data_IF_646200096631
#
_entry.id   IF_646200096631
#
_cell.length_a   1.000
_cell.length_b   1.000
_cell.length_c   1.000
_cell.angle_alpha   90.00
_cell.angle_beta   90.00
_cell.angle_gamma   90.00
#
_symmetry.space_group_name_H-M   'P 1'
#
loop_
_entity.id
_entity.type
_entity.pdbx_description
1 polymer ?
#
# COMPACT_ATOMS: atom_id res chain seq x y z
N UNK A 1 -13.01 13.41 -25.47
CA UNK A 1 -14.06 14.09 -24.61
C UNK A 1 -14.34 15.56 -25.15
N UNK A 2 -15.22 16.18 -24.84
CA UNK A 2 -15.16 17.60 -25.68
C UNK A 2 -15.94 18.60 -24.71
N UNK A 3 -16.10 19.28 -24.52
CA UNK A 3 -17.15 20.63 -24.62
C UNK A 3 -17.25 21.73 -24.49
N UNK A 4 -17.77 22.99 -24.38
CA UNK A 4 -18.07 24.35 -25.15
C UNK A 4 -18.48 24.64 -23.18
N UNK A 5 -17.53 25.40 -23.12
CA UNK A 5 -17.25 26.09 -21.37
C UNK A 5 -17.05 27.76 -22.18
N UNK A 6 -17.87 28.33 -21.30
CA UNK A 6 -18.08 30.31 -21.43
C UNK A 6 -17.07 30.38 -20.38
N UNK A 7 -16.43 30.85 -20.71
CA UNK A 7 -15.52 31.78 -19.25
C UNK A 7 -16.08 33.42 -19.51
N UNK A 8 -16.77 33.72 -18.61
CA UNK A 8 -16.67 35.47 -18.46
C UNK A 8 -15.57 35.94 -18.20
N UNK A 9 -16.02 37.62 -18.97
CA UNK A 9 -14.70 38.36 -18.79
C UNK A 9 -14.28 38.78 -17.89
N UNK A 10 -14.91 38.37 -16.63
CA UNK A 10 -14.44 39.08 -15.42
C UNK A 10 -13.63 38.06 -15.00
N UNK A 11 -13.56 37.15 -15.12
CA UNK A 11 -12.71 35.55 -14.54
C UNK A 11 -11.42 35.75 -14.90
N UNK A 12 -10.07 36.14 -14.17
CA UNK A 12 -9.00 36.06 -14.63
C UNK A 12 -8.56 34.48 -14.27
N UNK A 13 -8.93 33.89 -13.67
CA UNK A 13 -8.64 31.88 -12.94
C UNK A 13 -9.99 31.44 -13.32
N UNK A 14 -9.47 30.09 -14.17
CA UNK A 14 -10.87 29.32 -14.38
C UNK A 14 -10.17 28.03 -14.16
N UNK A 15 -11.22 27.04 -13.28
CA UNK A 15 -10.87 26.15 -12.91
C UNK A 15 -11.86 25.12 -13.88
N UNK A 16 -11.15 23.78 -14.14
CA UNK A 16 -12.36 22.63 -14.77
C UNK A 16 -11.80 21.60 -14.26
N UNK A 17 -12.69 20.29 -13.88
CA UNK A 17 -12.09 18.86 -13.93
C UNK A 17 -12.53 18.10 -15.06
N UNK A 18 -12.07 17.17 -15.36
CA UNK A 18 -12.79 16.37 -16.11
C UNK A 18 -12.60 14.48 -15.87
N UNK A 19 -13.29 14.01 -15.73
CA UNK A 19 -13.13 12.25 -15.25
C UNK A 19 -13.33 11.57 -16.81
N UNK A 20 -12.65 10.98 -16.92
CA UNK A 20 -12.62 9.83 -17.51
C UNK A 20 -13.23 8.30 -17.51
N UNK A 21 -14.19 8.38 -17.89
CA UNK A 21 -14.24 6.72 -17.60
C UNK A 21 -14.19 5.68 -18.45
N UNK A 22 -14.17 4.75 -18.22
CA UNK A 22 -14.03 3.38 -19.28
C UNK A 22 -15.41 3.28 -20.01
N UNK A 23 -15.94 3.75 -19.57
CA UNK A 23 -17.58 4.47 -20.61
C UNK A 23 -17.23 5.65 -21.56
N UNK A 24 -16.04 6.01 -21.85
CA UNK A 24 -15.57 7.15 -22.60
C UNK A 24 -14.54 6.51 -23.89
N UNK A 25 -14.58 5.07 -23.68
CA UNK A 25 -13.43 4.29 -24.40
C UNK A 25 -13.90 2.98 -24.75
N UNK A 26 -15.35 3.03 -25.42
CA UNK A 26 -16.23 1.57 -25.63
C UNK A 26 -15.32 0.65 -27.02
N UNK A 27 -14.42 1.09 -27.38
CA UNK A 27 -13.39 0.38 -28.10
C UNK A 27 -11.86 0.61 -27.72
N UNK A 28 -11.65 0.95 -25.93
CA UNK A 28 -10.17 1.24 -25.88
C UNK A 28 -9.89 0.22 -24.66
N UNK A 29 -8.80 -0.26 -24.28
CA UNK A 29 -8.37 -1.20 -23.53
C UNK A 29 -7.20 -0.83 -22.79
N UNK A 30 -7.01 0.05 -21.99
CA UNK A 30 -5.96 1.06 -21.17
C UNK A 30 -4.60 -0.45 -20.70
N UNK A 31 -3.56 -0.25 -21.46
CA UNK A 31 -2.76 -1.18 -20.86
C UNK A 31 -1.60 -0.56 -20.70
N UNK A 32 -0.71 -1.25 -20.09
CA UNK A 32 0.53 -0.92 -20.00
C UNK A 32 1.44 0.12 -20.55
N UNK A 33 1.50 1.23 -20.06
CA UNK A 33 2.65 2.28 -21.36
C UNK A 33 2.38 3.36 -20.77
N UNK A 34 2.96 4.29 -21.65
CA UNK A 34 2.72 5.76 -21.72
C UNK A 34 1.69 6.23 -22.28
N UNK A 35 0.98 6.82 -21.66
CA UNK A 35 0.08 7.34 -22.78
C UNK A 35 0.04 9.29 -22.50
N UNK A 36 -0.56 10.02 -23.40
CA UNK A 36 -0.32 11.47 -23.44
C UNK A 36 -1.98 12.13 -23.50
N UNK A 37 -2.00 12.54 -22.13
CA UNK A 37 -3.39 13.67 -21.86
C UNK A 37 -2.69 14.99 -22.57
N UNK A 38 -3.84 15.44 -23.17
CA UNK A 38 -3.92 16.79 -24.23
C UNK A 38 -4.82 17.93 -24.11
N UNK A 39 -4.95 18.93 -24.01
CA UNK A 39 -6.02 19.92 -23.45
C UNK A 39 -5.68 20.84 -24.50
N UNK A 40 -6.94 20.86 -25.60
CA UNK A 40 -6.89 21.61 -26.49
C UNK A 40 -8.17 22.44 -26.77
N UNK A 41 -7.36 24.13 -26.75
CA UNK A 41 -8.72 24.74 -26.65
C UNK A 41 -8.51 26.05 -28.24
N UNK A 42 -9.80 25.50 -28.47
CA UNK A 42 -10.09 26.30 -29.85
C UNK A 42 -9.48 25.54 -30.96
N UNK A 43 -8.70 24.46 -30.94
CA UNK A 43 -8.87 23.80 -31.83
C UNK A 43 -6.92 23.80 -31.80
N UNK A 44 -5.99 24.56 -30.90
CA UNK A 44 -4.62 24.86 -30.42
C UNK A 44 -4.62 23.49 -29.33
N UNK A 45 -3.88 22.90 -29.88
CA UNK A 45 -2.68 22.18 -28.79
C UNK A 45 -2.00 23.26 -27.50
N UNK A 46 -2.72 22.77 -26.67
CA UNK A 46 -2.31 23.49 -25.24
C UNK A 46 -1.47 22.72 -24.27
N UNK A 47 -1.34 22.82 -22.54
CA UNK A 47 -0.97 22.20 -21.88
C UNK A 47 -0.74 20.20 -22.57
N UNK A 48 0.14 19.59 -22.18
CA UNK A 48 -0.19 18.55 -22.49
C UNK A 48 0.70 17.54 -20.97
N UNK A 49 0.46 16.53 -20.51
CA UNK A 49 1.22 15.57 -19.62
C UNK A 49 1.42 14.56 -19.90
N UNK A 50 2.23 13.70 -19.19
CA UNK A 50 1.99 11.60 -19.51
C UNK A 50 1.32 11.34 -18.25
N UNK A 51 1.10 10.09 -18.69
CA UNK A 51 -0.09 9.38 -17.75
C UNK A 51 0.95 8.05 -18.06
N UNK A 52 1.28 7.15 -16.82
CA UNK A 52 2.11 5.93 -16.62
C UNK A 52 1.35 5.22 -16.16
N UNK A 53 0.73 3.85 -17.34
CA UNK A 53 -0.08 2.94 -16.83
C UNK A 53 0.94 1.63 -16.77
N UNK A 54 1.55 1.58 -15.42
CA UNK A 54 2.10 0.50 -14.96
C UNK A 54 1.76 -1.11 -14.52
N UNK A 55 2.13 -1.81 -14.52
CA UNK A 55 1.52 -3.26 -13.50
C UNK A 55 2.32 -2.75 -12.11
N UNK A 56 1.40 -3.10 -11.39
CA UNK A 56 1.27 -2.48 -9.90
C UNK A 56 2.30 -3.12 -9.33
N UNK A 57 3.28 -4.46 -9.75
CA UNK A 57 4.15 -4.87 -9.38
C UNK A 57 5.24 -4.25 -9.44
N UNK A 58 5.87 -3.69 -11.02
CA UNK A 58 6.15 -2.47 -11.55
C UNK A 58 6.32 -1.29 -10.76
N UNK A 59 5.08 -0.59 -10.54
CA UNK A 59 4.58 0.96 -9.68
C UNK A 59 5.32 0.47 -8.47
N UNK A 60 5.39 -0.31 -7.23
CA UNK A 60 5.54 -0.76 -6.14
C UNK A 60 7.30 -0.67 -6.23
N UNK A 61 8.05 -1.60 -7.29
CA UNK A 61 9.25 -1.36 -7.53
C UNK A 61 10.09 0.13 -7.59
N UNK A 62 8.95 0.87 -8.49
CA UNK A 62 9.94 1.59 -9.54
C UNK A 62 9.21 3.18 -8.30
N UNK A 63 8.70 3.59 -8.12
CA UNK A 63 7.79 4.29 -6.64
C UNK A 63 8.12 3.99 -5.44
N UNK A 64 8.57 3.22 -4.54
CA UNK A 64 8.09 2.20 -3.45
C UNK A 64 9.65 1.67 -3.52
N UNK A 65 10.72 1.98 -2.15
CA UNK A 65 11.57 0.83 -1.28
C UNK A 65 10.98 0.51 -0.33
N UNK A 66 10.81 -0.55 -0.11
CA UNK A 66 10.43 -0.88 1.59
C UNK A 66 11.72 -1.13 2.20
N UNK A 67 11.88 -0.76 3.31
CA UNK A 67 12.91 -0.73 4.46
C UNK A 67 12.66 -1.41 5.55
N UNK A 68 11.20 -1.76 5.64
CA UNK A 68 11.15 -2.82 7.16
C UNK A 68 9.31 -2.77 6.87
N UNK A 69 9.83 -4.31 7.61
CA UNK A 69 8.80 -4.86 7.15
C UNK A 69 8.40 -6.05 8.80
N UNK A 70 7.26 -5.87 9.09
CA UNK A 70 7.50 -7.59 10.00
C UNK A 70 5.73 -7.79 11.08
N UNK A 71 6.14 -8.42 11.94
CA UNK A 71 4.92 -8.71 12.76
C UNK A 71 5.22 -8.53 14.21
N UNK A 72 4.44 -7.37 14.57
CA UNK A 72 4.94 -7.55 16.23
C UNK A 72 3.71 -8.37 17.00
N UNK A 73 4.29 -7.98 18.72
CA UNK A 73 2.79 -9.01 19.62
C UNK A 73 2.09 -7.50 20.05
N UNK A 74 0.70 -7.48 20.54
CA UNK A 74 0.09 -7.24 20.69
C UNK A 74 -0.03 -7.87 22.09
N UNK A 75 0.30 -7.03 23.31
CA UNK A 75 -0.20 -7.25 24.25
C UNK A 75 -1.17 -6.31 25.43
N UNK A 76 -2.03 -6.93 26.59
CA UNK A 76 -3.05 -6.06 27.40
C UNK A 76 -2.30 -4.98 28.09
N UNK A 77 -1.17 -5.55 28.27
CA UNK A 77 -0.22 -4.03 28.65
C UNK A 77 1.31 -3.62 28.42
N UNK A 78 1.71 -3.06 26.95
CA UNK A 78 2.44 -2.44 26.33
C UNK A 78 3.03 -1.48 26.94
N UNK A 79 4.03 -1.77 28.06
CA UNK A 79 4.89 -0.31 28.45
C UNK A 79 5.75 0.74 27.14
N UNK A 80 5.72 2.05 27.14
CA UNK A 80 6.60 2.92 26.05
C UNK A 80 6.74 2.40 25.34
N UNK A 81 6.72 2.97 24.29
CA UNK A 81 6.78 2.72 22.66
C UNK A 81 8.58 2.49 22.39
N UNK A 82 8.60 1.15 22.51
CA UNK A 82 9.95 0.68 22.39
C UNK A 82 9.27 0.46 20.64
N UNK A 83 10.29 0.54 19.83
CA UNK A 83 10.23 -0.16 18.36
C UNK A 83 9.88 -0.88 18.01
N UNK A 84 8.82 -1.12 17.15
CA UNK A 84 8.62 -2.43 16.98
C UNK A 84 9.59 -3.76 16.73
N UNK A 85 9.77 -4.83 17.43
CA UNK A 85 9.79 -6.16 17.62
C UNK A 85 9.51 -6.68 16.34
N UNK A 86 10.36 -7.00 15.19
CA UNK A 86 9.65 -8.14 14.37
C UNK A 86 10.21 -9.28 14.75
N UNK A 87 8.71 -10.44 14.64
CA UNK A 87 8.67 -11.42 14.87
C UNK A 87 8.34 -12.90 13.72
N UNK A 88 9.49 -13.73 13.75
CA UNK A 88 8.81 -15.06 13.23
C UNK A 88 7.90 -15.85 13.22
N UNK A 89 8.15 -15.92 14.89
CA UNK A 89 7.34 -16.44 15.71
C UNK A 89 6.73 -15.75 16.96
N UNK A 90 5.98 -15.68 17.43
CA UNK A 90 4.92 -15.08 18.54
C UNK A 90 4.90 -16.33 19.16
N UNK A 91 5.28 -16.38 21.00
CA UNK A 91 4.22 -16.63 21.77
C UNK A 91 2.75 -16.17 21.86
N UNK A 92 1.85 -17.24 22.07
CA UNK A 92 0.41 -17.44 22.38
C UNK A 92 0.12 -16.82 23.82
N UNK A 93 0.84 -16.98 24.50
CA UNK A 93 0.73 -16.51 26.08
C UNK A 93 0.80 -15.06 26.26
N UNK A 94 -0.65 -14.22 26.69
CA UNK A 94 -0.57 -12.64 26.41
C UNK A 94 -0.55 -12.10 25.47
N UNK A 95 -1.14 -12.90 23.90
CA UNK A 95 -1.31 -12.57 23.08
C UNK A 95 -2.68 -12.00 22.69
N UNK A 96 -2.80 -10.60 22.60
CA UNK A 96 -4.24 -10.36 22.31
C UNK A 96 -4.44 -10.11 20.95
N UNK A 97 -3.33 -9.76 20.34
CA UNK A 97 -3.48 -9.23 18.43
C UNK A 97 -2.27 -9.72 17.65
N UNK A 98 -1.91 -9.40 16.57
CA UNK A 98 -0.48 -9.45 16.16
C UNK A 98 -0.86 -8.64 14.93
N UNK A 99 0.02 -7.64 14.97
CA UNK A 99 0.17 -6.26 14.49
C UNK A 99 0.88 -6.68 13.12
N UNK A 100 0.07 -6.22 12.02
CA UNK A 100 1.61 -6.38 10.79
C UNK A 100 2.17 -4.93 10.46
N UNK A 101 3.03 -4.02 10.33
CA UNK A 101 3.76 -3.16 10.14
C UNK A 101 4.55 -3.03 8.54
N UNK A 102 4.45 -2.26 8.02
CA UNK A 102 5.19 -1.70 7.10
C UNK A 102 5.95 -0.61 6.78
N UNK A 103 7.17 -0.31 6.44
CA UNK A 103 7.67 1.23 6.09
C UNK A 103 8.60 1.04 4.66
N UNK A 104 8.33 2.18 3.59
CA UNK A 104 8.32 1.80 2.71
C UNK A 104 9.23 3.75 2.64
N UNK A 105 10.32 3.74 1.59
CA UNK A 105 10.70 5.13 1.21
C UNK A 105 9.26 5.21 0.13
N UNK A 106 8.98 6.36 -0.19
CA UNK A 106 8.31 6.85 -1.33
C UNK A 106 8.81 8.05 -2.18
N UNK A 107 9.13 7.33 -3.82
CA UNK A 107 9.71 8.17 -4.55
C UNK A 107 8.67 9.49 -5.57
N UNK A 108 7.57 9.30 -5.62
CA UNK A 108 6.82 10.29 -5.88
C UNK A 108 6.69 11.45 -5.26
N UNK A 109 6.12 12.50 -6.16
CA UNK A 109 7.15 13.61 -5.71
C UNK A 109 5.80 14.33 -5.47
N UNK A 110 4.45 13.97 -5.61
CA UNK A 110 3.35 14.12 -4.63
C UNK A 110 2.73 13.70 -4.07
N UNK A 111 1.96 14.13 -3.09
CA UNK A 111 0.40 13.33 -2.47
C UNK A 111 -0.40 12.00 -3.09
N UNK A 112 0.08 11.23 -2.46
CA UNK A 112 -0.70 9.86 -2.77
C UNK A 112 -1.98 9.14 -1.75
N UNK A 113 -2.87 8.75 -2.41
CA UNK A 113 -3.59 7.93 -2.06
C UNK A 113 -3.50 6.78 -1.77
N UNK A 114 -3.34 5.79 -0.99
CA UNK A 114 -2.66 4.39 -1.04
C UNK A 114 -3.44 3.21 -0.31
N UNK A 115 -4.03 2.55 -0.80
CA UNK A 115 -4.82 1.47 -0.54
C UNK A 115 -4.08 -0.11 -0.22
N UNK A 116 -3.65 -0.45 0.35
CA UNK A 116 -3.27 -2.52 0.66
C UNK A 116 -4.29 -3.27 1.26
N UNK A 117 -4.33 -4.02 0.02
CA UNK A 117 -5.20 -5.25 0.75
C UNK A 117 -4.76 -6.26 1.89
N UNK A 118 -4.55 -6.87 3.25
CA UNK A 118 -3.59 -7.82 3.63
C UNK A 118 -4.78 -8.82 3.87
N UNK A 119 -4.30 -9.82 3.36
CA UNK A 119 -5.08 -11.13 3.27
C UNK A 119 -4.83 -12.06 4.05
N UNK A 120 -5.52 -12.72 5.02
CA UNK A 120 -4.80 -13.73 6.39
C UNK A 120 -5.43 -14.70 6.56
N UNK A 121 -4.41 -15.72 5.93
CA UNK A 121 -4.29 -17.23 5.57
C UNK A 121 -4.34 -18.34 7.02
N UNK A 122 -4.94 -18.83 7.63
CA UNK A 122 -5.03 -19.79 8.15
C UNK A 122 -3.77 -21.40 8.06
N UNK A 123 -3.53 -21.92 9.04
CA UNK A 123 -2.80 -23.27 9.09
C UNK A 123 -3.09 -24.22 7.88
N UNK A 124 -4.36 -23.93 7.49
CA UNK A 124 -4.71 -25.10 6.51
C UNK A 124 -5.22 -23.78 4.95
N UNK A 125 -3.94 -22.90 5.13
CA UNK A 125 -4.40 -22.26 3.47
C UNK A 125 -5.59 -21.44 3.22
N UNK A 126 -7.21 -21.38 4.57
CA UNK A 126 -8.10 -20.52 3.88
C UNK A 126 -7.75 -19.23 4.16
N UNK A 127 -8.17 -18.51 3.59
CA UNK A 127 -8.35 -17.28 4.25
C UNK A 127 -9.56 -17.23 5.60
N UNK A 128 -8.73 -16.35 6.61
CA UNK A 128 -9.31 -15.96 7.85
C UNK A 128 -10.18 -14.81 7.95
N UNK A 129 -9.18 -13.92 7.64
CA UNK A 129 -9.98 -12.33 7.01
C UNK A 129 -8.93 -11.83 6.17
N UNK A 130 -9.89 -10.25 5.77
CA UNK A 130 -8.49 -9.67 5.00
C UNK A 130 -9.32 -8.13 5.42
N UNK A 131 -7.85 -7.38 5.60
CA UNK A 131 -7.73 -5.96 6.31
C UNK A 131 -7.60 -4.99 5.32
N UNK A 132 -7.92 -3.76 5.31
CA UNK A 132 -7.42 -2.77 4.08
C UNK A 132 -6.94 -1.50 5.51
N UNK A 133 -5.99 -1.51 4.40
CA UNK A 133 -4.63 0.29 5.18
C UNK A 133 -4.94 0.79 4.03
N UNK A 134 -5.54 1.98 4.28
CA UNK A 134 -6.00 3.19 3.18
C UNK A 134 -5.31 4.56 4.11
N UNK A 135 -4.58 4.86 3.57
CA UNK A 135 -4.40 6.99 4.03
C UNK A 135 -3.86 7.70 2.93
N UNK A 136 -3.61 8.50 2.81
CA UNK A 136 -2.79 9.88 2.67
C UNK A 136 -1.52 9.80 3.49
N UNK A 137 -0.43 9.27 3.24
CA UNK A 137 0.38 9.48 4.06
C UNK A 137 2.02 10.65 3.25
N UNK A 138 1.85 11.34 4.04
CA UNK A 138 3.00 12.35 4.04
C UNK A 138 3.66 12.47 5.05
N UNK A 139 4.92 11.51 5.66
CA UNK A 139 5.53 12.19 6.41
C UNK A 139 7.03 12.79 6.19
N UNK A 140 7.49 14.01 5.36
CA UNK A 140 8.30 14.43 5.79
C UNK A 140 9.35 13.90 7.13
N UNK A 141 10.43 13.15 6.60
CA UNK A 141 11.70 12.79 7.34
C UNK A 141 12.50 14.02 7.35
N UNK A 142 13.18 14.07 8.93
CA UNK A 142 14.37 14.87 8.97
C UNK A 142 15.21 14.98 7.94
N UNK A 143 15.20 13.83 6.84
CA UNK A 143 16.36 14.41 5.86
C UNK A 143 15.55 14.72 4.29
N UNK A 144 14.40 14.67 4.76
CA UNK A 144 13.90 15.07 3.37
C UNK A 144 13.28 13.80 2.48
N UNK A 145 13.39 12.80 2.68
CA UNK A 145 12.78 11.24 2.65
C UNK A 145 10.95 11.34 2.77
N UNK A 146 10.38 10.81 2.16
CA UNK A 146 8.80 10.72 2.32
C UNK A 146 8.58 8.95 2.35
N UNK A 147 8.32 8.77 3.85
CA UNK A 147 8.23 7.92 4.67
C UNK A 147 6.63 7.41 4.23
N UNK A 148 6.41 6.24 3.72
CA UNK A 148 4.62 5.45 4.01
C UNK A 148 5.00 4.61 5.21
N UNK A 149 4.28 4.46 5.93
CA UNK A 149 4.38 4.04 7.32
C UNK A 149 3.09 3.39 7.57
N UNK A 150 2.70 2.30 7.57
CA UNK A 150 1.19 1.62 8.55
C UNK A 150 1.33 1.08 9.62
N UNK A 151 0.33 0.44 10.42
CA UNK A 151 0.54 -0.86 11.17
C UNK A 151 -0.89 -0.91 11.71
N UNK A 152 -1.28 -2.30 11.51
CA UNK A 152 -3.11 -2.52 11.34
C UNK A 152 -2.68 -4.14 12.08
N UNK A 153 -3.64 -4.15 13.18
CA UNK A 153 -4.03 -5.47 13.82
C UNK A 153 -4.65 -6.09 13.44
N UNK A 154 -3.89 -7.24 12.78
CA UNK A 154 -4.56 -8.43 11.99
C UNK A 154 -6.13 -9.06 12.59
N UNK A 155 -5.99 -9.83 14.01
CA UNK A 155 -7.75 -10.22 14.14
C UNK A 155 -8.23 -9.35 14.33
N UNK A 156 -8.56 -7.50 14.75
CA UNK A 156 -9.02 -6.85 14.95
C UNK A 156 -10.12 -6.54 16.12
N UNK A 157 -8.92 -7.35 17.36
CA UNK A 157 -9.36 -7.24 18.64
C UNK A 157 -10.70 -8.26 18.40
N UNK A 158 -10.48 -9.10 17.40
CA UNK A 158 -11.85 -10.44 17.54
C UNK A 158 -11.05 -11.25 18.88
N UNK A 159 -12.50 -12.04 19.44
CA UNK A 159 -11.95 -12.39 21.00
C UNK A 159 -11.63 -14.28 20.24
N UNK A 160 -10.58 -15.15 20.37
CA UNK A 160 -10.46 -16.43 19.67
C UNK A 160 -9.92 -16.31 18.87
N UNK A 161 -9.36 -14.92 17.74
CA UNK A 161 -9.18 -15.24 16.71
C UNK A 161 -7.96 -16.17 16.01
N UNK A 162 -6.28 -16.25 17.41
CA UNK A 162 -5.83 -16.47 16.55
C UNK A 162 -5.86 -18.29 17.70
N UNK A 163 -5.01 -18.71 17.10
CA UNK A 163 -4.56 -20.40 17.46
C UNK A 163 -3.14 -20.58 17.49
N UNK A 164 -2.77 -21.57 18.13
CA UNK A 164 -1.30 -22.34 17.58
C UNK A 164 -1.06 -22.81 16.13
N UNK A 165 0.01 -22.43 15.26
CA UNK A 165 0.14 -22.82 13.93
C UNK A 165 0.78 -21.82 13.42
N UNK A 166 0.59 -21.80 11.90
CA UNK A 166 1.62 -21.34 10.74
C UNK A 166 0.37 -20.26 9.90
N UNK A 167 0.81 -19.52 10.10
CA UNK A 167 -0.24 -18.50 9.18
C UNK A 167 0.87 -17.46 8.24
N UNK A 168 0.19 -17.27 6.78
CA UNK A 168 0.32 -16.38 6.46
C UNK A 168 -0.40 -15.46 6.33
N UNK A 169 0.36 -14.06 5.54
CA UNK A 169 -0.31 -12.73 5.10
C UNK A 169 0.28 -12.12 3.94
N UNK A 170 -0.92 -11.99 2.81
CA UNK A 170 -0.60 -11.56 1.42
C UNK A 170 -0.73 -9.86 1.82
N UNK A 171 -0.09 -9.33 0.68
CA UNK A 171 -0.31 -7.86 0.84
C UNK A 171 -0.58 -7.62 -0.64
N UNK A 172 -1.51 -7.21 -0.67
CA UNK A 172 -2.20 -6.94 -2.49
C UNK A 172 -2.01 -5.13 -2.70
N UNK A 173 -2.04 -4.60 -3.46
CA UNK A 173 -1.55 -3.75 -4.45
C UNK A 173 -2.46 -3.63 -5.75
N UNK A 174 -3.63 -2.95 -5.72
CA UNK A 174 -4.19 -3.14 -7.08
C UNK A 174 -4.35 -4.29 -7.31
N UNK A 175 -4.94 -5.21 -6.23
CA UNK A 175 -5.50 -6.46 -6.57
C UNK A 175 -4.39 -7.22 -7.13
N UNK A 176 -3.07 -7.09 -6.92
CA UNK A 176 -1.90 -8.04 -7.13
C UNK A 176 -1.24 -7.98 -5.67
N UNK A 177 -0.75 -9.48 -5.64
CA UNK A 177 0.27 -9.73 -4.82
C UNK A 177 1.41 -9.43 -5.14
N UNK A 178 2.29 -8.25 -4.27
CA UNK A 178 3.77 -7.70 -4.37
C UNK A 178 3.71 -8.25 -2.73
N UNK A 179 3.61 -9.04 -1.80
CA UNK A 179 4.63 -9.83 -1.13
C UNK A 179 3.40 -10.84 -0.12
N UNK A 180 4.16 -11.52 0.63
CA UNK A 180 3.75 -12.65 1.09
C UNK A 180 4.94 -12.99 1.72
N UNK A 181 4.09 -13.24 3.41
CA UNK A 181 5.08 -13.23 4.21
C UNK A 181 4.38 -14.21 5.44
N UNK A 182 4.83 -14.86 6.47
CA UNK A 182 4.51 -16.28 6.89
C UNK A 182 4.59 -15.90 8.45
N UNK A 183 4.31 -16.11 9.51
CA UNK A 183 4.97 -16.12 10.63
C UNK A 183 3.81 -17.29 11.61
N UNK A 184 4.69 -17.42 12.96
CA UNK A 184 3.95 -18.93 13.70
C UNK A 184 3.16 -18.16 14.84
N UNK A 185 2.48 -18.78 15.67
CA UNK A 185 2.13 -18.73 16.87
C UNK A 185 1.99 -19.82 17.67
N UNK A 186 2.83 -20.03 18.76
CA UNK A 186 3.30 -21.09 19.35
C UNK A 186 3.68 -20.95 20.69
N UNK A 187 4.69 -21.19 21.16
CA UNK A 187 4.83 -21.32 22.98
C UNK A 187 5.85 -20.31 23.11
N UNK A 188 6.70 -19.99 21.47
CA UNK A 188 7.83 -18.88 22.60
C UNK A 188 7.64 -17.45 21.12
N UNK A 189 8.46 -16.49 21.88
CA UNK A 189 8.82 -15.16 20.99
C UNK A 189 10.09 -15.32 20.06
N UNK A 190 10.06 -15.27 18.50
CA UNK A 190 11.03 -15.58 18.18
C UNK A 190 11.73 -14.25 17.33
N UNK A 191 12.43 -13.10 17.39
CA UNK A 191 12.97 -12.02 16.89
C UNK A 191 13.62 -12.63 15.47
N UNK A 192 12.75 -12.04 14.13
CA UNK A 192 13.25 -12.35 13.18
C UNK A 192 13.07 -10.98 12.36
N UNK A 193 14.45 -10.72 11.36
CA UNK A 193 14.67 -9.59 10.33
C UNK A 193 14.23 -10.31 9.08
N UNK A 194 13.26 -9.49 8.17
CA UNK A 194 12.40 -9.81 6.71
C UNK A 194 13.40 -9.36 6.45
N UNK A 195 14.77 -8.53 6.17
CA UNK A 195 15.39 -7.78 5.23
C UNK A 195 16.16 -8.74 3.86
N UNK A 196 15.58 -10.27 3.99
CA UNK A 196 16.32 -10.64 2.70
C UNK A 196 14.87 -11.10 2.16
N UNK A 197 13.59 -10.92 2.33
CA UNK A 197 12.35 -11.25 1.84
C UNK A 197 12.09 -9.57 1.19
N UNK A 198 12.42 -8.62 2.24
CA UNK A 198 12.48 -7.34 1.08
C UNK A 198 13.69 -7.00 -0.02
N UNK A 199 14.67 -7.97 0.24
CA UNK A 199 15.50 -7.97 -1.06
C UNK A 199 14.90 -8.07 -2.27
N UNK A 200 14.01 -8.96 -1.98
CA UNK A 200 13.30 -9.92 -2.99
C UNK A 200 12.25 -8.61 -3.81
N UNK A 201 11.86 -8.08 -3.09
CA UNK A 201 10.53 -7.31 -3.24
C UNK A 201 11.46 -6.29 -3.98
N UNK A 202 12.01 -5.83 -3.45
CA UNK A 202 12.99 -4.27 -4.05
C UNK A 202 13.73 -4.75 -5.22
N UNK A 203 14.08 -6.07 -6.01
CA UNK A 203 14.81 -6.45 -6.82
C UNK A 203 16.28 -6.34 -6.76
N UNK A 204 16.86 -6.91 -5.73
CA UNK A 204 17.92 -6.69 -5.24
C UNK A 204 18.53 -8.54 -5.01
N UNK A 205 19.18 -8.77 -5.96
CA UNK A 205 19.56 -10.37 -5.73
C UNK A 205 21.12 -10.07 -5.61
#
# INVERSE_FOLDING_TARGET
>A
KGGKIVIPETESLFHFTTTFSAEDFTDFTFREGVYRAQIVINGEAGLSDEIHFLEPHDYFRDYFKLLDVGFDKCVEEAPDVQRPHSYRALAMERLTDVRFYLVAENYLAHEWTYEFIINIFDTNGRMKASRVAKGNYYIPNRDGKRLLCFAIDLGAGLENFWTEGEYKVELLCFDQSVMQLKFVIGDQDIPYDFSDELAIVNGVS
#
